data_IF_539772320392
#
_entry.id   IF_539772320392
#
_cell.length_a   1.000
_cell.length_b   1.000
_cell.length_c   1.000
_cell.angle_alpha   90.00
_cell.angle_beta   90.00
_cell.angle_gamma   90.00
#
_symmetry.space_group_name_H-M   'P 1'
#
loop_
_entity.id
_entity.type
_entity.pdbx_description
1 polymer ?
#
# COMPACT_ATOMS: atom_id res chain seq x y z
N UNK A 1 12.98 -34.01 -14.33
CA UNK A 1 12.44 -32.55 -14.50
C UNK A 1 12.76 -32.15 -15.54
N UNK A 2 11.46 -30.62 -16.29
CA UNK A 2 11.87 -30.37 -17.40
C UNK A 2 12.94 -28.71 -17.16
N UNK A 3 14.46 -29.26 -17.74
CA UNK A 3 14.83 -27.81 -17.14
C UNK A 3 14.43 -26.55 -17.17
N UNK A 4 13.42 -26.29 -17.91
CA UNK A 4 13.46 -25.11 -18.20
C UNK A 4 11.38 -24.77 -18.05
N UNK A 5 10.77 -25.41 -16.83
CA UNK A 5 9.77 -25.16 -17.26
C UNK A 5 9.11 -24.10 -15.99
N UNK A 6 8.15 -23.14 -16.99
CA UNK A 6 7.91 -22.35 -16.82
C UNK A 6 5.92 -22.24 -16.50
N UNK A 7 5.43 -21.88 -15.89
CA UNK A 7 3.95 -22.27 -15.54
C UNK A 7 3.30 -21.46 -16.88
N UNK A 8 2.12 -21.62 -17.11
CA UNK A 8 1.28 -21.40 -18.06
C UNK A 8 0.79 -19.69 -17.63
N UNK A 9 0.89 -19.48 -15.87
CA UNK A 9 0.05 -18.40 -16.09
C UNK A 9 1.33 -17.30 -15.86
N UNK A 10 2.79 -17.41 -15.25
CA UNK A 10 3.95 -16.46 -15.40
C UNK A 10 4.21 -16.24 -17.47
N UNK A 11 3.92 -17.56 -18.11
CA UNK A 11 3.76 -16.70 -19.88
C UNK A 11 2.56 -16.48 -19.78
N UNK A 12 1.63 -16.31 -19.84
CA UNK A 12 0.27 -15.16 -19.66
C UNK A 12 0.68 -14.08 -18.84
N UNK A 13 1.44 -13.87 -17.98
CA UNK A 13 1.61 -12.57 -17.23
C UNK A 13 2.78 -11.97 -18.27
N UNK A 14 3.52 -12.30 -19.00
CA UNK A 14 4.41 -11.88 -19.91
C UNK A 14 4.36 -11.25 -20.88
N UNK A 15 3.17 -12.19 -21.78
CA UNK A 15 2.36 -11.96 -22.63
C UNK A 15 1.58 -10.63 -22.57
N UNK A 16 0.89 -10.77 -21.47
CA UNK A 16 0.24 -9.42 -20.94
C UNK A 16 0.95 -8.55 -20.96
N UNK A 17 1.89 -8.06 -20.16
CA UNK A 17 2.58 -6.59 -19.73
C UNK A 17 3.77 -6.58 -21.16
N UNK A 18 3.88 -7.12 -21.96
CA UNK A 18 4.47 -7.06 -23.86
C UNK A 18 3.11 -6.09 -24.29
N UNK A 19 1.97 -6.43 -24.19
CA UNK A 19 0.53 -6.02 -24.87
C UNK A 19 0.44 -4.62 -23.94
N UNK A 20 0.55 -4.90 -22.69
CA UNK A 20 0.34 -3.39 -22.40
C UNK A 20 1.56 -2.71 -21.59
N UNK A 21 2.11 -2.66 -21.78
CA UNK A 21 3.58 -1.68 -21.45
C UNK A 21 3.04 -1.10 -20.35
N UNK A 22 2.18 -0.10 -20.20
CA UNK A 22 1.84 1.16 -19.25
C UNK A 22 1.52 0.19 -18.03
N UNK A 23 0.65 -1.32 -18.00
CA UNK A 23 0.42 -1.89 -16.89
C UNK A 23 1.40 -1.60 -15.49
N UNK A 24 2.57 -1.29 -15.42
CA UNK A 24 3.26 -1.06 -14.17
C UNK A 24 3.48 0.18 -13.89
N UNK A 25 3.35 1.22 -14.38
CA UNK A 25 2.43 2.61 -14.27
C UNK A 25 1.46 2.78 -13.50
N UNK A 26 0.49 2.39 -14.23
CA UNK A 26 -1.59 2.29 -13.43
C UNK A 26 -0.91 1.76 -12.40
N UNK A 27 -0.51 0.53 -12.60
CA UNK A 27 -0.69 -0.21 -10.88
C UNK A 27 -0.21 0.54 -9.63
N UNK A 28 1.73 1.45 -10.27
CA UNK A 28 2.55 2.10 -9.48
C UNK A 28 1.44 3.61 -9.14
N UNK A 29 0.58 3.99 -10.13
CA UNK A 29 -0.48 4.99 -9.54
C UNK A 29 -1.27 4.81 -9.00
N UNK A 30 -2.31 3.45 -8.97
CA UNK A 30 -3.67 3.01 -8.14
C UNK A 30 -2.85 2.74 -6.92
N UNK A 31 -1.63 2.47 -6.68
CA UNK A 31 -0.78 1.95 -5.23
C UNK A 31 -0.46 3.51 -4.81
N UNK A 32 -0.20 4.71 -5.32
CA UNK A 32 0.00 5.58 -4.88
C UNK A 32 -1.21 6.68 -4.23
N UNK A 33 -2.43 6.05 -4.79
CA UNK A 33 -3.71 6.76 -4.62
C UNK A 33 -4.52 6.78 -3.07
N UNK A 34 -3.81 5.28 -3.39
CA UNK A 34 -4.65 4.64 -1.11
C UNK A 34 -3.84 4.38 -0.63
N UNK A 35 -2.63 4.48 -0.84
CA UNK A 35 -1.08 3.08 -0.05
C UNK A 35 -0.29 4.51 0.19
N UNK A 36 0.56 4.58 -0.86
CA UNK A 36 1.81 5.44 -0.77
C UNK A 36 1.45 6.75 -0.35
N UNK A 37 1.06 7.16 0.74
CA UNK A 37 0.98 8.42 1.41
C UNK A 37 2.20 9.22 1.56
N UNK A 38 2.38 10.06 1.02
CA UNK A 38 3.17 11.49 1.96
C UNK A 38 2.85 11.61 3.19
N UNK A 39 3.70 11.50 3.48
CA UNK A 39 3.81 12.04 5.16
C UNK A 39 4.45 13.36 5.44
N UNK A 40 4.26 14.53 5.82
CA UNK A 40 4.83 15.19 6.49
C UNK A 40 5.30 15.70 7.72
N UNK A 41 6.67 15.45 8.00
CA UNK A 41 7.24 15.18 9.24
C UNK A 41 6.97 16.17 10.15
N UNK A 42 7.20 17.53 9.99
CA UNK A 42 6.16 18.34 10.69
C UNK A 42 5.54 18.56 11.36
N UNK A 43 4.22 18.26 10.08
CA UNK A 43 2.78 17.95 10.65
C UNK A 43 3.16 16.49 11.37
N UNK A 44 3.87 15.63 11.22
CA UNK A 44 3.73 13.91 12.11
C UNK A 44 3.90 14.23 13.16
N UNK A 45 5.31 15.39 13.71
CA UNK A 45 6.03 15.85 15.14
C UNK A 45 4.89 17.12 15.98
N UNK A 46 4.32 18.13 15.38
CA UNK A 46 2.84 18.18 15.58
C UNK A 46 2.18 17.90 16.34
N UNK A 47 1.66 16.40 15.07
CA UNK A 47 0.36 15.84 16.45
C UNK A 47 1.37 14.87 17.18
N UNK A 48 2.60 14.53 17.06
CA UNK A 48 2.50 14.15 18.29
C UNK A 48 2.70 14.70 19.52
N UNK A 49 2.78 16.24 19.38
CA UNK A 49 3.37 17.03 20.52
C UNK A 49 1.75 17.52 20.69
N UNK A 50 0.42 17.58 20.03
CA UNK A 50 -0.49 17.85 20.39
C UNK A 50 -1.47 16.85 20.96
N UNK A 51 -0.69 15.48 21.07
CA UNK A 51 -1.82 14.16 21.53
C UNK A 51 -1.99 14.18 22.59
N UNK A 52 -3.41 14.25 23.12
CA UNK A 52 -4.11 14.10 24.40
C UNK A 52 -4.18 12.08 24.94
N UNK A 53 -3.75 12.21 25.68
CA UNK A 53 -4.13 11.02 26.87
C UNK A 53 -5.87 10.58 26.25
N UNK A 54 -5.72 9.24 25.94
CA UNK A 54 -7.25 8.61 25.65
C UNK A 54 -7.53 7.41 26.59
N UNK A 55 -8.25 7.65 27.28
CA UNK A 55 -8.75 6.85 27.98
C UNK A 55 -8.26 5.42 27.29
N UNK A 56 -8.07 4.12 28.56
CA UNK A 56 -8.20 2.78 28.25
C UNK A 56 -9.27 2.21 27.31
N UNK A 57 -10.33 2.53 28.65
CA UNK A 57 -11.34 1.99 27.77
C UNK A 57 -12.25 3.42 27.22
N UNK A 58 -12.68 3.56 26.06
CA UNK A 58 -13.68 4.91 25.45
C UNK A 58 -14.70 4.87 25.76
N UNK A 59 -15.73 3.74 25.83
CA UNK A 59 -17.30 3.41 26.25
C UNK A 59 -17.00 2.78 28.03
N UNK A 60 -16.19 3.45 28.73
CA UNK A 60 -16.49 3.31 30.31
C UNK A 60 -16.86 5.06 30.60
N UNK A 61 -18.13 4.86 30.85
CA UNK A 61 -18.46 5.96 31.92
C UNK A 61 -18.75 5.60 33.26
N UNK A 62 -17.38 6.34 34.06
CA UNK A 62 -17.86 6.04 35.08
C UNK A 62 -19.16 6.44 35.80
N UNK A 63 -19.83 6.62 35.59
CA UNK A 63 -21.19 6.84 37.07
C UNK A 63 -20.30 7.15 38.76
#
# INVERSE_FOLDING_TARGET
>A
MAKNFESEITQFLKQYKDQNADTEARQREGRYRLWDKQVDQELQDGYKAARTPQKPYVYYENN
#
